data_IF_649347141182
#
_entry.id   IF_649347141182
#
_cell.length_a   1.000
_cell.length_b   1.000
_cell.length_c   1.000
_cell.angle_alpha   90.00
_cell.angle_beta   90.00
_cell.angle_gamma   90.00
#
_symmetry.space_group_name_H-M   'P 1'
#
loop_
_entity.id
_entity.type
_entity.pdbx_description
1 polymer ?
#
# COMPACT_ATOMS: atom_id res chain seq x y z
N UNK A 1 -12.88 -16.40 16.28
CA UNK A 1 -11.48 -16.11 16.74
C UNK A 1 -10.73 -15.99 15.58
N UNK A 2 -9.85 -14.66 15.73
CA UNK A 2 -8.84 -14.38 14.86
C UNK A 2 -7.74 -15.15 15.23
N UNK A 3 -7.26 -16.30 14.68
CA UNK A 3 -6.08 -17.01 14.70
C UNK A 3 -4.84 -16.64 15.59
N UNK A 4 -4.49 -14.90 15.19
CA UNK A 4 -3.64 -14.55 15.51
C UNK A 4 -3.71 -14.30 16.98
N UNK A 5 -5.01 -14.33 18.23
CA UNK A 5 -5.10 -13.68 19.07
C UNK A 5 -3.55 -14.74 20.28
N UNK A 6 -3.21 -15.35 19.94
CA UNK A 6 -1.98 -16.49 20.83
C UNK A 6 -0.71 -16.19 20.30
N UNK A 7 -0.80 -15.47 19.36
CA UNK A 7 1.03 -14.94 18.30
C UNK A 7 1.49 -13.67 19.31
N UNK A 8 0.86 -12.84 19.63
CA UNK A 8 1.65 -11.73 20.63
C UNK A 8 2.81 -11.90 22.03
N UNK A 9 1.99 -13.54 22.54
CA UNK A 9 3.18 -13.50 24.03
C UNK A 9 4.03 -14.47 23.82
N UNK A 10 4.21 -14.69 22.89
CA UNK A 10 6.08 -15.81 22.82
C UNK A 10 6.75 -15.32 22.88
N UNK A 11 8.26 -15.87 23.54
CA UNK A 11 9.40 -15.09 23.09
C UNK A 11 10.10 -15.62 22.14
N UNK A 12 10.72 -14.82 21.22
CA UNK A 12 11.27 -15.41 20.30
C UNK A 12 10.47 -15.06 18.61
N UNK A 13 9.09 -14.59 18.67
CA UNK A 13 8.35 -14.79 17.77
C UNK A 13 8.75 -14.05 16.84
N UNK A 14 8.87 -14.49 15.50
CA UNK A 14 9.25 -14.50 13.92
C UNK A 14 8.72 -15.50 13.22
N UNK A 15 7.58 -14.48 12.63
CA UNK A 15 6.48 -15.90 11.73
C UNK A 15 7.47 -16.13 10.38
N UNK A 16 8.18 -17.56 10.85
CA UNK A 16 8.67 -18.01 9.50
C UNK A 16 8.09 -18.65 8.57
N UNK A 17 7.24 -18.67 8.46
CA UNK A 17 6.04 -19.45 7.53
C UNK A 17 5.54 -18.01 6.37
N UNK A 18 6.24 -16.93 6.82
CA UNK A 18 6.08 -15.43 5.47
C UNK A 18 7.63 -14.71 5.24
N UNK A 19 8.93 -15.82 5.23
CA UNK A 19 10.02 -15.67 4.50
C UNK A 19 11.17 -15.33 5.12
N UNK A 20 10.91 -15.28 6.96
CA UNK A 20 11.75 -14.42 7.98
C UNK A 20 11.18 -13.02 8.14
N UNK A 21 12.11 -12.90 8.55
CA UNK A 21 11.59 -11.25 9.49
C UNK A 21 11.26 -9.85 8.75
N UNK A 22 10.16 -10.18 8.92
CA UNK A 22 8.92 -8.92 8.59
C UNK A 22 7.24 -9.22 7.76
N UNK A 23 7.32 -10.62 7.50
CA UNK A 23 6.15 -10.14 6.73
C UNK A 23 4.82 -11.73 7.74
N UNK A 24 3.95 -11.15 7.20
CA UNK A 24 2.75 -12.09 8.36
C UNK A 24 1.78 -13.24 6.89
N UNK A 25 1.16 -13.74 7.57
CA UNK A 25 0.72 -14.88 6.27
C UNK A 25 -0.74 -14.78 6.04
N UNK A 26 -2.01 -13.73 6.76
CA UNK A 26 -2.72 -13.75 6.40
C UNK A 26 -2.95 -12.40 5.68
N UNK A 27 -2.43 -11.33 5.33
CA UNK A 27 -2.67 -10.66 4.36
C UNK A 27 -3.13 -11.00 2.80
N UNK A 28 -4.00 -11.36 2.84
CA UNK A 28 -4.10 -11.11 2.05
C UNK A 28 -4.44 -10.29 0.46
N UNK A 29 -3.80 -8.91 0.38
CA UNK A 29 -3.59 -7.59 -0.18
C UNK A 29 -2.20 -7.77 -0.18
N UNK A 30 -1.64 -8.61 0.38
CA UNK A 30 -0.18 -8.03 0.45
C UNK A 30 0.33 -8.47 -1.29
N UNK A 31 1.48 -7.83 -2.06
CA UNK A 31 2.30 -7.93 -3.34
C UNK A 31 2.47 -9.56 -3.56
N UNK A 32 1.97 -10.64 -4.11
CA UNK A 32 2.98 -11.70 -3.80
C UNK A 32 3.90 -11.67 -5.35
N UNK A 33 3.66 -10.56 -6.17
CA UNK A 33 4.97 -10.32 -7.33
C UNK A 33 6.45 -9.86 -7.21
N UNK A 34 7.29 -9.65 -7.62
CA UNK A 34 8.61 -8.98 -7.13
C UNK A 34 8.35 -7.18 -7.35
N UNK A 35 7.29 -7.32 -8.40
CA UNK A 35 7.05 -5.88 -8.92
C UNK A 35 6.31 -5.12 -8.01
N UNK A 36 5.12 -5.80 -7.24
CA UNK A 36 3.74 -5.60 -6.36
C UNK A 36 5.13 -5.14 -5.11
N UNK A 37 5.34 -5.90 -4.72
CA UNK A 37 6.57 -5.40 -3.55
C UNK A 37 7.58 -4.31 -3.91
N UNK A 38 8.21 -3.97 -4.70
CA UNK A 38 8.78 -2.71 -5.13
C UNK A 38 7.47 -1.77 -5.08
N UNK A 39 6.54 -2.07 -5.59
CA UNK A 39 5.73 -0.51 -5.76
C UNK A 39 5.08 -0.76 -4.18
N UNK A 40 5.19 -1.07 -3.52
CA UNK A 40 4.50 -1.38 -1.86
C UNK A 40 5.71 -0.79 -1.23
N UNK A 41 6.95 -0.75 -1.22
CA UNK A 41 7.99 -0.52 -0.83
C UNK A 41 8.14 1.09 -0.98
N UNK A 42 7.89 1.62 -2.05
CA UNK A 42 7.66 2.81 -2.31
C UNK A 42 6.23 3.59 -2.13
N UNK A 43 5.52 2.93 -1.25
CA UNK A 43 3.56 3.07 -0.93
C UNK A 43 4.26 4.54 -0.03
N UNK A 44 4.79 4.97 0.90
CA UNK A 44 5.16 6.23 2.08
C UNK A 44 5.27 7.02 0.91
N UNK A 45 6.45 7.21 -0.01
CA UNK A 45 6.65 8.32 -0.28
C UNK A 45 5.86 8.73 -2.14
N UNK A 46 4.93 7.45 -2.61
CA UNK A 46 3.55 7.94 -3.35
C UNK A 46 2.44 8.60 -2.45
N UNK A 47 2.54 7.94 -1.38
CA UNK A 47 1.31 8.51 -0.83
C UNK A 47 2.21 10.24 -0.37
N UNK A 48 3.16 10.58 -0.25
CA UNK A 48 3.85 11.90 -0.50
C UNK A 48 3.70 12.47 -1.13
N UNK A 49 3.06 11.88 -2.62
CA UNK A 49 2.57 12.61 -3.98
C UNK A 49 1.38 12.93 -3.86
N UNK A 50 0.47 12.47 -2.43
CA UNK A 50 -1.11 12.88 -2.71
C UNK A 50 -0.99 14.53 -3.11
N UNK A 51 -2.38 14.41 -3.25
CA UNK A 51 -3.01 16.16 -4.00
C UNK A 51 -4.27 15.61 -2.85
N UNK A 52 -4.36 17.53 -2.45
CA UNK A 52 -5.64 17.26 -1.30
C UNK A 52 -6.15 18.79 -1.34
N UNK A 53 -7.49 18.44 -1.79
CA UNK A 53 -8.07 19.67 -1.54
C UNK A 53 -9.17 19.68 -1.03
N UNK A 54 -10.44 20.57 -1.09
CA UNK A 54 -11.78 21.68 -0.17
C UNK A 54 -11.74 20.30 0.42
N UNK A 55 -12.18 18.80 0.25
CA UNK A 55 -12.99 17.61 -0.15
C UNK A 55 -11.92 16.65 0.49
N UNK A 56 -11.13 16.99 0.70
CA UNK A 56 -9.64 16.12 1.45
C UNK A 56 -9.05 15.56 0.50
N UNK A 57 -8.73 13.90 0.41
CA UNK A 57 -7.33 13.68 -0.81
C UNK A 57 -8.38 13.16 -2.39
N UNK A 58 -7.09 13.89 -3.20
CA UNK A 58 -7.83 14.26 -4.62
C UNK A 58 -7.38 13.22 -5.60
N UNK A 59 -6.19 12.80 -4.75
CA UNK A 59 -5.37 11.78 -6.08
C UNK A 59 -3.85 12.21 -5.60
N UNK A 60 -3.28 10.97 -6.85
CA UNK A 60 -1.36 11.55 -6.90
C UNK A 60 -1.34 12.61 -7.83
N UNK A 61 -0.03 12.72 -7.26
CA UNK A 61 0.62 13.51 -8.62
C UNK A 61 1.17 11.95 -9.75
N UNK A 62 0.71 11.49 -10.42
CA UNK A 62 0.81 10.91 -11.94
C UNK A 62 2.31 11.03 -11.99
N UNK A 63 2.39 11.77 -12.62
CA UNK A 63 3.82 12.33 -13.00
C UNK A 63 4.94 12.21 -11.79
N UNK A 64 4.96 12.91 -10.65
CA UNK A 64 5.56 12.80 -9.52
C UNK A 64 5.52 11.25 -9.24
N UNK A 65 5.21 10.53 -9.11
CA UNK A 65 4.91 9.08 -8.80
C UNK A 65 5.81 7.86 -9.37
N UNK A 66 5.49 8.61 -10.79
CA UNK A 66 6.04 7.69 -11.76
C UNK A 66 7.77 8.00 -12.25
N UNK A 67 8.05 9.16 -11.92
CA UNK A 67 9.55 9.84 -11.32
C UNK A 67 10.24 9.35 -10.49
N UNK A 68 9.18 8.68 -9.61
CA UNK A 68 9.83 8.55 -8.37
C UNK A 68 9.68 6.65 -8.42
N UNK A 69 9.08 6.13 -9.20
CA UNK A 69 9.62 4.83 -9.01
C UNK A 69 10.43 4.88 -10.24
N UNK A 70 10.77 5.28 -11.29
CA UNK A 70 11.43 4.97 -12.02
C UNK A 70 12.71 5.72 -11.46
N UNK A 71 13.42 6.43 -10.58
CA UNK A 71 14.46 6.67 -9.75
C UNK A 71 14.63 5.44 -8.32
N UNK A 72 13.33 4.86 -8.35
CA UNK A 72 13.99 3.45 -7.64
C UNK A 72 13.49 2.07 -8.33
N UNK A 73 14.28 2.13 -9.94
CA UNK A 73 14.65 1.33 -10.74
C UNK A 73 13.39 0.47 -10.57
N UNK A 74 12.37 0.77 -10.56
CA UNK A 74 11.02 0.24 -10.73
C UNK A 74 10.35 0.30 -12.44
N UNK A 75 10.56 -0.76 -12.74
CA UNK A 75 10.20 -0.15 -14.79
C UNK A 75 8.71 0.78 -14.75
N UNK A 76 8.92 1.45 -15.36
CA UNK A 76 7.87 2.40 -16.42
C UNK A 76 6.72 2.00 -16.62
N UNK A 77 6.61 0.82 -17.37
CA UNK A 77 5.55 -0.29 -17.91
C UNK A 77 4.45 -0.95 -16.35
N UNK A 78 5.27 -1.50 -15.44
CA UNK A 78 5.06 -2.02 -14.29
C UNK A 78 4.15 -0.97 -13.42
N UNK A 79 5.12 0.84 -13.64
CA UNK A 79 4.47 1.21 -12.54
C UNK A 79 3.16 2.02 -13.26
N UNK A 80 2.97 2.22 -14.40
CA UNK A 80 1.59 2.82 -15.03
C UNK A 80 0.86 1.93 -15.22
N UNK A 81 1.06 0.69 -15.20
CA UNK A 81 0.11 -0.60 -14.89
C UNK A 81 -0.44 -0.32 -13.40
N UNK A 82 0.02 -0.47 -12.40
CA UNK A 82 0.09 -0.04 -11.01
C UNK A 82 -0.87 0.63 -10.16
N UNK A 83 0.22 1.83 -10.83
CA UNK A 83 -0.19 3.09 -9.78
C UNK A 83 -1.63 3.38 -9.84
N UNK A 84 -2.56 3.68 -11.15
CA UNK A 84 -3.51 3.80 -11.26
C UNK A 84 -4.78 3.30 -10.22
N UNK A 85 -4.09 1.50 -10.20
CA UNK A 85 -5.01 1.17 -9.57
C UNK A 85 -5.25 1.36 -7.68
N UNK A 86 -3.86 1.65 -7.68
CA UNK A 86 -3.27 2.48 -6.62
C UNK A 86 -4.48 3.34 -6.14
N UNK A 87 -4.03 4.84 -7.14
CA UNK A 87 -4.86 6.18 -6.58
C UNK A 87 -6.65 5.48 -6.67
N UNK A 88 -6.97 4.64 -7.47
CA UNK A 88 -8.31 3.98 -7.31
C UNK A 88 -8.73 3.85 -5.70
N UNK A 89 -8.04 2.83 -5.52
CA UNK A 89 -8.13 2.41 -4.11
C UNK A 89 -8.26 3.62 -2.82
N UNK A 90 -7.41 4.43 -2.75
CA UNK A 90 -7.24 5.23 -2.16
C UNK A 90 -8.40 6.76 -2.46
N UNK A 91 -8.59 6.55 -3.29
CA UNK A 91 -10.31 7.84 -3.62
C UNK A 91 -11.34 7.09 -3.12
N UNK A 92 -11.81 5.42 -3.15
CA UNK A 92 -12.92 4.37 -2.79
C UNK A 92 -12.61 4.75 -1.17
N UNK A 93 -11.30 4.36 -0.58
CA UNK A 93 -11.27 4.60 0.68
C UNK A 93 -11.69 5.74 1.16
N UNK A 94 -11.20 6.88 0.80
CA UNK A 94 -11.44 8.42 1.01
C UNK A 94 -13.20 8.48 0.70
N UNK A 95 -13.77 8.19 0.02
CA UNK A 95 -14.98 8.36 -0.42
C UNK A 95 -15.81 8.07 1.06
N UNK A 96 -15.63 6.14 1.14
CA UNK A 96 -16.51 5.99 2.61
C UNK A 96 -15.84 6.41 3.65
N UNK A 97 -14.67 6.79 3.89
CA UNK A 97 -14.39 7.92 5.06
C UNK A 97 -15.12 9.07 5.17
N UNK A 98 -16.11 9.60 3.99
CA UNK A 98 -16.36 10.86 3.97
C UNK A 98 -18.19 10.66 4.36
N UNK A 99 -18.61 8.80 3.54
CA UNK A 99 -20.07 8.96 4.01
C UNK A 99 -19.86 8.25 5.88
N UNK A 100 -19.00 8.12 6.41
CA UNK A 100 -18.84 7.72 8.01
C UNK A 100 -19.00 8.92 8.68
N UNK A 101 -18.33 9.98 8.25
CA UNK A 101 -18.03 11.28 9.06
C UNK A 101 -19.82 12.14 8.72
N UNK A 102 -20.67 11.82 8.05
CA UNK A 102 -21.69 12.54 7.62
C UNK A 102 -22.77 11.53 7.91
N UNK A 103 -22.59 10.35 8.79
CA UNK A 103 -23.43 9.16 9.20
C UNK A 103 -24.06 9.70 10.54
#
# INVERSE_FOLDING_TARGET
>A
MSHCAGCRDAPGFSCERFGGKGACPEDTHAPRSVEGRAIAAAGLEIFHQRRVGPGGYAGLDMPACLALTRAQGIPDDIASLLLPSWEAGLLEAAAKQREDKDA
#
